data_IF_278319817242
#
_entry.id   IF_278319817242
#
_cell.length_a   1.000
_cell.length_b   1.000
_cell.length_c   1.000
_cell.angle_alpha   90.00
_cell.angle_beta   90.00
_cell.angle_gamma   90.00
#
_symmetry.space_group_name_H-M   'P 1'
#
loop_
_entity.id
_entity.type
_entity.pdbx_description
1 polymer ?
#
# COMPACT_ATOMS: atom_id res chain seq x y z
N UNK A 1 -1.82 29.12 -47.78
CA UNK A 1 -1.52 28.09 -47.52
C UNK A 1 -0.05 27.92 -46.90
N UNK A 2 0.80 28.72 -46.26
CA UNK A 2 1.69 28.41 -44.64
C UNK A 2 1.03 28.39 -43.39
N UNK A 3 -0.13 28.95 -43.21
CA UNK A 3 -0.92 29.15 -42.03
C UNK A 3 -1.56 27.91 -42.37
N UNK A 4 -2.38 26.86 -42.83
CA UNK A 4 -2.89 25.58 -42.75
C UNK A 4 -1.89 24.76 -41.85
N UNK A 5 -0.85 24.80 -43.04
CA UNK A 5 0.39 23.37 -42.81
C UNK A 5 0.86 23.70 -41.30
N UNK A 6 0.68 24.79 -40.82
CA UNK A 6 1.41 24.88 -39.15
C UNK A 6 0.43 24.31 -38.13
N UNK A 7 -1.11 24.68 -38.82
CA UNK A 7 -2.25 24.29 -37.71
C UNK A 7 -2.33 22.68 -37.78
N UNK A 8 -1.91 21.98 -39.17
CA UNK A 8 -2.24 20.23 -39.30
C UNK A 8 -0.64 20.28 -38.61
N UNK A 9 0.22 20.54 -38.77
CA UNK A 9 1.70 20.09 -38.24
C UNK A 9 1.57 20.28 -36.73
N UNK A 10 0.76 21.24 -36.55
CA UNK A 10 0.65 21.18 -34.47
C UNK A 10 -0.34 20.02 -33.83
N UNK A 11 -1.76 20.08 -34.53
CA UNK A 11 -2.71 18.64 -34.08
C UNK A 11 -1.88 17.33 -34.04
N UNK A 12 -1.14 17.31 -35.28
CA UNK A 12 -0.27 16.14 -35.64
C UNK A 12 1.06 16.11 -34.65
N UNK A 13 1.85 16.72 -34.03
CA UNK A 13 2.63 16.61 -33.10
C UNK A 13 1.76 16.65 -31.47
N UNK A 14 0.73 17.74 -31.21
CA UNK A 14 -0.19 16.98 -30.35
C UNK A 14 -0.67 15.69 -30.01
N UNK A 15 -1.12 15.08 -30.86
CA UNK A 15 -1.38 14.01 -31.35
C UNK A 15 -0.06 12.47 -31.04
N UNK A 16 0.33 12.46 -31.17
CA UNK A 16 2.07 12.21 -31.04
C UNK A 16 2.54 12.47 -30.16
N UNK A 17 2.52 13.17 -29.43
CA UNK A 17 3.09 13.77 -27.49
C UNK A 17 2.03 13.12 -26.95
N UNK A 18 0.56 13.02 -27.32
CA UNK A 18 -0.34 12.32 -26.27
C UNK A 18 -0.05 10.81 -25.97
N UNK A 19 0.64 10.20 -27.47
CA UNK A 19 0.63 8.63 -27.83
C UNK A 19 2.54 8.21 -27.47
N UNK A 20 2.84 9.24 -27.46
CA UNK A 20 3.94 8.47 -26.54
C UNK A 20 4.48 9.28 -25.17
N UNK A 21 3.25 9.99 -24.22
CA UNK A 21 3.55 9.67 -22.70
C UNK A 21 3.52 8.56 -22.48
N UNK A 22 4.24 7.34 -22.27
CA UNK A 22 4.37 6.23 -21.34
C UNK A 22 4.26 6.72 -20.62
N UNK A 23 2.75 5.99 -20.03
CA UNK A 23 2.38 5.82 -18.65
C UNK A 23 3.72 5.83 -17.13
N UNK A 24 4.37 6.90 -17.37
CA UNK A 24 4.79 7.21 -16.12
C UNK A 24 4.22 7.38 -15.16
N UNK A 25 3.48 6.18 -14.42
CA UNK A 25 3.50 5.69 -13.37
C UNK A 25 3.67 7.21 -12.48
N UNK A 26 3.38 8.33 -12.42
CA UNK A 26 3.55 9.30 -10.95
C UNK A 26 3.57 8.08 -10.06
N UNK A 27 4.41 7.68 -9.22
CA UNK A 27 4.64 7.41 -8.04
C UNK A 27 4.26 8.40 -7.15
N UNK A 28 2.50 8.34 -6.83
CA UNK A 28 2.07 8.98 -5.87
C UNK A 28 2.83 9.19 -4.54
N UNK A 29 3.47 10.36 -4.68
CA UNK A 29 4.30 10.98 -3.91
C UNK A 29 3.93 10.89 -2.03
N UNK A 30 4.02 10.70 -1.32
CA UNK A 30 3.99 10.12 -0.11
C UNK A 30 3.93 11.72 0.54
N UNK A 31 3.42 12.43 0.50
CA UNK A 31 2.93 13.34 1.04
C UNK A 31 2.20 13.68 2.50
N UNK A 32 3.17 13.88 3.49
CA UNK A 32 2.61 14.00 5.06
C UNK A 32 2.06 15.72 4.94
N UNK A 33 0.99 16.02 6.09
CA UNK A 33 0.81 17.25 6.43
C UNK A 33 2.18 17.96 7.24
N UNK A 34 2.91 18.22 6.43
CA UNK A 34 4.16 19.01 6.55
C UNK A 34 4.00 20.46 7.37
N UNK A 35 5.03 20.53 7.43
CA UNK A 35 5.32 22.22 8.57
C UNK A 35 5.33 23.31 7.14
N UNK A 36 5.92 23.29 5.89
CA UNK A 36 5.11 24.09 4.67
C UNK A 36 3.85 24.51 4.54
N UNK A 37 2.96 23.42 4.86
CA UNK A 37 1.55 23.56 4.89
C UNK A 37 0.63 24.41 5.93
N UNK A 38 1.68 24.18 6.72
CA UNK A 38 1.23 25.46 8.01
C UNK A 38 2.13 27.23 7.71
N UNK A 39 1.04 28.14 7.91
CA UNK A 39 1.38 29.23 8.17
C UNK A 39 2.53 29.69 9.14
N UNK A 40 3.78 29.92 8.94
CA UNK A 40 4.84 29.79 9.87
C UNK A 40 5.21 31.51 10.53
N UNK A 41 4.05 32.57 10.45
CA UNK A 41 4.04 33.62 10.68
C UNK A 41 2.76 33.65 11.90
N UNK A 42 2.57 34.33 12.83
CA UNK A 42 1.25 35.15 13.41
C UNK A 42 0.55 36.06 12.15
N UNK A 43 -0.66 36.50 13.05
CA UNK A 43 -1.02 37.26 12.29
C UNK A 43 -0.58 38.53 12.60
N UNK A 44 0.05 38.54 13.85
CA UNK A 44 0.50 40.60 14.28
C UNK A 44 2.35 40.45 13.50
N UNK A 45 2.47 38.93 12.62
CA UNK A 45 3.89 38.94 11.80
C UNK A 45 4.93 38.26 12.80
N UNK A 46 4.88 38.08 13.65
CA UNK A 46 5.70 36.90 14.22
C UNK A 46 6.21 35.63 13.98
N UNK A 47 7.15 35.04 14.07
CA UNK A 47 7.53 33.66 13.64
C UNK A 47 7.25 32.96 14.66
N UNK A 48 6.67 31.62 14.39
CA UNK A 48 5.53 30.78 15.14
C UNK A 48 6.64 29.74 16.09
N UNK A 49 6.49 29.56 17.44
CA UNK A 49 7.47 28.98 17.90
C UNK A 49 7.09 27.32 17.35
N UNK A 50 8.08 26.23 17.03
CA UNK A 50 7.99 24.77 16.45
C UNK A 50 6.91 24.16 17.36
N UNK A 51 6.74 24.37 18.73
CA UNK A 51 5.68 23.70 19.66
C UNK A 51 3.99 24.41 18.79
N UNK A 52 4.09 25.12 18.45
CA UNK A 52 2.80 25.98 17.88
C UNK A 52 2.49 25.45 16.12
N UNK A 53 3.21 25.33 15.31
CA UNK A 53 3.79 24.83 14.48
C UNK A 53 2.95 23.05 14.36
N UNK A 54 3.73 22.60 15.78
CA UNK A 54 3.33 21.14 15.79
C UNK A 54 2.00 21.11 16.56
N UNK A 55 1.33 21.94 17.13
CA UNK A 55 -0.39 21.61 17.53
C UNK A 55 -1.12 22.02 16.41
N UNK A 56 -0.84 22.93 15.10
CA UNK A 56 -1.46 22.78 14.23
C UNK A 56 -1.51 21.99 12.84
N UNK A 57 -0.54 21.12 12.94
CA UNK A 57 -0.41 19.95 12.33
C UNK A 57 -1.38 19.00 13.28
N UNK A 58 -1.34 18.71 14.47
CA UNK A 58 -1.80 17.91 14.80
C UNK A 58 -3.61 18.21 14.56
N UNK A 59 -3.90 19.47 14.83
CA UNK A 59 -5.29 20.29 14.93
C UNK A 59 -5.56 19.55 13.40
N UNK A 60 -4.91 20.21 12.21
CA UNK A 60 -4.76 19.43 10.87
C UNK A 60 -5.32 18.30 10.62
N UNK A 61 -4.20 17.24 10.99
CA UNK A 61 -4.45 15.94 11.24
C UNK A 61 -5.75 15.72 11.96
N UNK A 62 -6.30 15.91 12.97
CA UNK A 62 -7.58 15.55 13.38
C UNK A 62 -8.70 15.73 12.49
N UNK A 63 -8.78 16.97 12.05
CA UNK A 63 -9.49 17.41 10.95
C UNK A 63 -9.92 16.77 9.78
N UNK A 64 -8.89 15.55 9.20
CA UNK A 64 -8.87 14.67 7.91
C UNK A 64 -9.96 13.80 8.14
N UNK A 65 -11.01 13.95 7.13
CA UNK A 65 -11.75 12.92 6.96
C UNK A 65 -11.42 11.40 7.49
N UNK A 66 -12.53 11.12 8.58
CA UNK A 66 -12.86 9.34 8.17
C UNK A 66 -13.74 9.19 7.28
N UNK A 67 -12.99 8.03 6.84
CA UNK A 67 -13.98 7.50 5.53
C UNK A 67 -15.10 6.50 5.99
N UNK A 68 -14.86 5.61 7.24
CA UNK A 68 -16.26 5.00 7.90
C UNK A 68 -17.10 6.05 8.29
N UNK A 69 -16.84 6.91 8.61
CA UNK A 69 -18.20 8.03 9.39
C UNK A 69 -18.94 8.81 8.01
N UNK A 70 -18.52 8.13 6.78
CA UNK A 70 -19.73 8.60 5.78
C UNK A 70 -20.65 7.28 5.53
N UNK A 71 -20.44 6.26 5.90
CA UNK A 71 -21.35 5.28 5.92
C UNK A 71 -22.51 5.11 6.92
N UNK A 72 -23.86 4.87 6.24
CA UNK A 72 -25.18 5.46 6.35
C UNK A 72 -24.97 4.55 8.04
N UNK A 73 -25.92 4.66 9.42
CA UNK A 73 -26.04 3.86 10.70
C UNK A 73 -24.80 3.52 11.11
N UNK A 74 -23.22 3.69 10.29
CA UNK A 74 -21.93 3.89 11.16
C UNK A 74 -21.75 4.59 12.52
N UNK A 75 -21.78 3.92 13.23
CA UNK A 75 -21.13 4.97 14.55
C UNK A 75 -19.88 5.87 14.19
N UNK A 76 -19.92 7.31 14.57
CA UNK A 76 -19.31 7.92 14.14
C UNK A 76 -17.94 7.63 15.11
N UNK A 77 -16.76 7.64 14.49
CA UNK A 77 -15.38 7.58 14.64
C UNK A 77 -14.50 8.38 15.65
N UNK A 78 -13.45 8.51 16.24
CA UNK A 78 -12.98 9.44 17.23
C UNK A 78 -12.18 9.95 16.19
N UNK A 79 -12.14 11.73 16.60
CA UNK A 79 -10.98 12.40 15.79
C UNK A 79 -9.43 11.46 16.48
N UNK A 80 -8.50 11.29 15.61
CA UNK A 80 -6.81 10.65 15.87
C UNK A 80 -6.25 11.91 15.27
N UNK A 81 -4.80 12.04 16.44
CA UNK A 81 -3.73 13.01 15.87
C UNK A 81 -2.87 12.38 14.75
N UNK A 82 -3.22 11.01 14.72
CA UNK A 82 -2.68 10.39 13.36
C UNK A 82 -3.14 10.91 11.88
N UNK A 83 -2.10 11.08 11.11
CA UNK A 83 -2.71 11.31 9.60
C UNK A 83 -3.93 10.25 8.85
N UNK A 84 -3.24 8.97 9.25
CA UNK A 84 -3.80 7.69 8.60
C UNK A 84 -3.96 7.38 10.14
N UNK A 85 -5.50 6.10 9.96
CA UNK A 85 -5.43 5.18 11.11
C UNK A 85 -6.60 3.72 10.93
N UNK A 86 -6.57 2.82 11.28
CA UNK A 86 -7.41 1.69 10.90
C UNK A 86 -7.61 0.87 11.74
N UNK A 87 -9.13 0.95 12.66
CA UNK A 87 -9.60 -0.43 12.92
C UNK A 87 -9.95 -2.01 11.92
N UNK A 88 -9.30 -2.88 12.20
CA UNK A 88 -9.38 -4.04 11.82
C UNK A 88 -9.91 -5.20 12.62
N UNK A 89 -10.96 -6.19 12.63
CA UNK A 89 -10.93 -7.20 13.15
C UNK A 89 -10.26 -8.46 12.97
N UNK A 90 -9.73 -9.20 13.91
CA UNK A 90 -8.56 -10.06 13.22
C UNK A 90 -9.07 -11.31 12.72
N UNK A 91 -10.51 -11.29 13.37
CA UNK A 91 -11.05 -13.05 12.93
C UNK A 91 -11.60 -13.07 11.89
N UNK A 92 -12.36 -11.71 10.88
CA UNK A 92 -12.61 -12.16 10.06
C UNK A 92 -12.60 -10.82 8.85
N UNK A 93 -11.07 -10.10 8.91
CA UNK A 93 -10.90 -8.82 8.64
C UNK A 93 -11.68 -7.60 8.26
N UNK A 94 -13.23 -7.49 8.75
CA UNK A 94 -14.01 -6.60 8.99
C UNK A 94 -12.85 -4.81 9.53
N UNK A 95 -13.24 -4.29 8.85
CA UNK A 95 -12.77 -2.79 8.75
C UNK A 95 -13.74 -1.83 9.50
N UNK A 96 -13.44 -1.13 11.08
CA UNK A 96 -14.61 -1.11 12.03
C UNK A 96 -13.96 0.63 11.93
N UNK A 97 -13.14 0.98 11.55
CA UNK A 97 -12.68 2.56 11.45
C UNK A 97 -11.18 2.64 10.53
N UNK A 98 -11.97 3.89 9.22
CA UNK A 98 -10.94 3.63 8.28
C UNK A 98 -10.60 5.19 8.14
N UNK A 99 -9.37 5.56 8.02
CA UNK A 99 -9.06 7.32 8.06
C UNK A 99 -7.82 7.07 7.35
N UNK A 100 -7.90 7.88 5.99
CA UNK A 100 -6.87 7.51 4.94
C UNK A 100 -5.89 6.51 5.04
N UNK A 101 -7.11 5.62 5.20
CA UNK A 101 -6.50 3.91 5.33
C UNK A 101 -5.47 3.71 4.43
N UNK A 102 -5.70 4.18 3.16
CA UNK A 102 -5.28 3.06 1.57
C UNK A 102 -3.58 3.98 1.62
N UNK A 103 -3.89 5.19 1.54
CA UNK A 103 -2.45 5.94 1.33
C UNK A 103 -1.52 5.56 2.27
N UNK A 104 -0.67 5.95 1.16
CA UNK A 104 1.25 5.61 1.53
C UNK A 104 1.77 6.57 2.19
N UNK A 105 2.02 5.48 2.85
CA UNK A 105 3.21 6.41 4.54
C UNK A 105 4.38 5.91 4.73
N UNK A 106 5.37 5.86 4.70
CA UNK A 106 6.75 5.72 5.36
C UNK A 106 6.55 4.64 7.18
N UNK A 107 6.90 3.37 7.10
CA UNK A 107 6.73 2.77 8.03
C UNK A 107 6.97 2.68 8.97
N UNK A 108 8.93 2.96 9.01
CA UNK A 108 9.86 3.11 10.05
C UNK A 108 10.01 1.61 10.55
N UNK A 109 10.08 1.31 11.99
CA UNK A 109 10.03 -0.35 12.88
C UNK A 109 8.62 -1.05 12.45
N UNK A 110 7.99 -0.50 12.26
CA UNK A 110 6.64 -1.84 12.18
C UNK A 110 7.05 -2.42 10.99
N UNK A 111 7.72 -1.79 9.79
CA UNK A 111 8.28 -3.17 9.05
C UNK A 111 8.95 -4.07 9.05
N UNK A 112 9.36 -4.17 10.44
CA UNK A 112 9.65 -5.27 11.43
C UNK A 112 8.35 -7.10 11.48
N UNK A 113 7.34 -6.36 11.43
CA UNK A 113 6.08 -7.62 11.56
C UNK A 113 6.17 -8.27 10.68
N UNK A 114 6.24 -7.59 9.05
CA UNK A 114 6.74 -8.54 7.63
C UNK A 114 7.62 -9.58 7.91
N UNK A 115 8.57 -8.79 8.59
CA UNK A 115 10.21 -9.40 8.54
C UNK A 115 10.23 -10.76 9.65
N UNK A 116 9.70 -10.53 10.53
CA UNK A 116 8.93 -11.49 11.45
C UNK A 116 8.03 -12.85 10.80
N UNK A 117 7.16 -12.10 10.14
CA UNK A 117 6.37 -13.10 9.60
C UNK A 117 7.23 -14.39 8.32
N UNK A 118 8.04 -13.64 7.48
CA UNK A 118 8.98 -14.30 6.34
C UNK A 118 9.54 -14.74 7.20
N UNK A 119 10.24 -14.51 8.13
CA UNK A 119 11.15 -15.62 8.96
C UNK A 119 10.47 -16.44 9.35
N UNK A 120 9.55 -16.76 9.82
CA UNK A 120 8.76 -17.73 10.84
C UNK A 120 8.05 -18.64 9.63
N UNK A 121 7.94 -18.11 8.52
CA UNK A 121 7.08 -18.84 7.13
C UNK A 121 8.22 -19.64 6.47
N UNK A 122 9.74 -19.83 6.55
CA UNK A 122 10.76 -19.75 5.99
C UNK A 122 12.11 -20.21 6.43
N UNK A 123 12.06 -20.26 7.91
CA UNK A 123 12.80 -20.52 8.64
C UNK A 123 12.67 -21.67 10.40
N UNK A 124 13.87 -21.83 11.27
CA UNK A 124 13.48 -22.22 11.97
C UNK A 124 13.76 -21.80 13.39
N UNK A 125 12.92 -21.63 14.51
CA UNK A 125 13.55 -21.44 15.54
C UNK A 125 15.38 -21.50 15.80
N UNK A 126 15.30 -22.51 15.55
CA UNK A 126 17.15 -23.22 15.93
C UNK A 126 17.52 -22.55 14.85
N UNK A 127 17.49 -22.29 14.13
CA UNK A 127 18.48 -21.62 12.65
C UNK A 127 19.54 -20.61 13.00
N UNK A 128 20.95 -20.84 13.09
CA UNK A 128 21.71 -19.49 13.48
C UNK A 128 21.82 -18.93 12.59
N UNK A 129 21.53 -17.43 12.90
CA UNK A 129 21.51 -16.11 12.34
C UNK A 129 23.04 -15.68 13.17
N UNK A 130 24.03 -15.59 11.76
CA UNK A 130 25.40 -14.86 11.88
C UNK A 130 25.29 -13.32 10.82
N UNK A 131 25.99 -12.63 11.78
CA UNK A 131 26.31 -11.48 11.87
C UNK A 131 26.75 -10.78 11.06
N UNK A 132 26.70 -10.48 9.79
CA UNK A 132 28.33 -9.95 8.42
C UNK A 132 28.51 -8.99 8.47
N UNK A 133 29.04 -8.21 8.27
CA UNK A 133 29.82 -6.69 7.80
C UNK A 133 28.50 -5.75 7.88
N UNK A 134 27.76 -5.66 6.33
CA UNK A 134 26.43 -5.62 5.49
C UNK A 134 25.36 -4.98 7.15
N UNK A 135 25.22 -6.54 7.84
CA UNK A 135 24.57 -6.17 8.45
C UNK A 135 24.55 -5.04 10.37
N UNK A 136 26.03 -5.23 10.39
CA UNK A 136 26.63 -4.04 11.36
C UNK A 136 26.88 -2.56 10.98
N UNK A 137 26.58 -2.69 9.30
CA UNK A 137 26.24 -1.11 8.82
C UNK A 137 24.90 -0.17 9.32
N UNK A 138 23.47 -0.99 9.68
CA UNK A 138 22.41 -0.64 10.52
C UNK A 138 23.18 -0.18 11.65
N UNK A 139 23.89 -0.64 12.41
CA UNK A 139 24.00 0.17 13.84
C UNK A 139 24.94 1.53 13.89
N UNK A 140 24.42 2.25 13.10
CA UNK A 140 24.41 4.43 13.28
C UNK A 140 23.85 4.90 14.82
N UNK A 141 24.74 5.83 15.26
CA UNK A 141 24.36 6.70 16.52
C UNK A 141 22.88 7.25 16.44
N UNK A 142 22.11 6.66 17.37
CA UNK A 142 20.50 7.29 17.10
C UNK A 142 19.61 5.65 16.55
N UNK A 143 20.48 5.39 15.94
CA UNK A 143 19.25 4.05 15.65
C UNK A 143 19.22 2.47 16.65
N UNK A 144 17.74 1.85 16.73
CA UNK A 144 18.14 0.81 17.73
C UNK A 144 18.94 -0.16 17.07
N UNK A 145 19.51 -0.48 17.89
CA UNK A 145 20.31 -2.07 17.78
C UNK A 145 20.82 -2.42 19.46
N UNK A 146 21.13 -3.57 19.63
CA UNK A 146 21.78 -4.32 20.44
C UNK A 146 23.46 -4.71 20.61
N UNK A 147 24.36 -3.81 19.72
CA UNK A 147 25.61 -4.32 19.46
C UNK A 147 26.86 -5.43 19.40
N UNK A 148 25.58 -5.70 18.01
CA UNK A 148 26.48 -7.27 17.41
C UNK A 148 27.66 -7.21 17.03
N UNK A 149 28.62 -7.90 16.99
CA UNK A 149 30.16 -8.19 16.25
C UNK A 149 30.26 -8.86 15.19
N UNK A 150 30.24 -8.19 14.24
CA UNK A 150 31.05 -9.60 12.76
C UNK A 150 31.39 -10.95 13.45
N UNK A 151 31.15 -11.67 12.43
CA UNK A 151 30.87 -12.99 12.94
C UNK A 151 29.91 -13.77 14.24
N UNK A 152 29.67 -12.79 14.77
CA UNK A 152 29.03 -13.20 16.24
C UNK A 152 27.59 -13.79 15.65
N UNK A 153 26.94 -14.88 16.65
CA UNK A 153 26.17 -16.10 16.30
C UNK A 153 25.21 -15.99 17.15
N UNK A 154 23.91 -16.02 16.81
CA UNK A 154 22.70 -16.22 17.71
C UNK A 154 21.71 -17.36 17.37
N UNK A 155 20.71 -18.08 17.67
CA UNK A 155 19.72 -18.56 17.25
C UNK A 155 18.55 -17.70 16.78
N UNK A 156 17.86 -18.03 15.34
CA UNK A 156 16.46 -17.32 15.61
C UNK A 156 15.59 -16.81 16.65
N UNK A 157 15.66 -17.82 17.49
CA UNK A 157 14.23 -17.41 18.42
C UNK A 157 15.16 -15.90 19.08
N UNK A 158 16.34 -16.00 19.42
CA UNK A 158 17.16 -14.62 19.96
C UNK A 158 17.19 -13.43 19.41
N UNK A 159 17.14 -13.83 17.68
CA UNK A 159 17.33 -13.05 16.60
C UNK A 159 15.76 -12.17 16.73
N UNK A 160 14.90 -12.99 16.49
CA UNK A 160 13.33 -12.60 16.27
C UNK A 160 13.26 -11.68 18.03
N UNK A 161 12.99 -12.24 19.01
CA UNK A 161 13.03 -11.62 20.09
C UNK A 161 13.99 -9.97 20.01
N UNK A 162 15.37 -9.76 19.51
CA UNK A 162 16.13 -9.17 19.72
C UNK A 162 15.35 -8.08 18.76
N UNK A 163 15.13 -8.34 17.89
CA UNK A 163 14.51 -7.71 16.74
C UNK A 163 12.93 -6.68 16.96
N UNK A 164 12.18 -7.57 17.70
CA UNK A 164 10.91 -7.18 17.96
C UNK A 164 10.84 -6.33 19.15
N UNK A 165 11.33 -7.10 20.13
CA UNK A 165 11.36 -5.78 21.76
C UNK A 165 12.38 -4.63 21.87
N UNK A 166 13.85 -4.84 21.08
CA UNK A 166 14.51 -3.87 21.45
C UNK A 166 14.56 -2.98 19.98
N UNK A 167 13.96 -3.98 18.68
CA UNK A 167 13.67 -3.32 17.54
C UNK A 167 15.23 -2.73 16.96
N UNK A 168 16.29 -4.01 17.06
CA UNK A 168 17.31 -3.92 16.57
C UNK A 168 17.34 -4.22 14.86
N UNK A 169 17.66 -3.05 14.41
CA UNK A 169 18.40 -3.10 12.85
C UNK A 169 19.76 -3.55 12.10
N UNK A 170 19.95 -4.06 13.27
CA UNK A 170 21.03 -5.22 12.14
C UNK A 170 20.67 -6.59 12.30
N UNK A 171 19.82 -6.61 13.54
CA UNK A 171 19.31 -7.65 13.83
C UNK A 171 18.75 -8.01 12.92
N UNK A 172 17.54 -7.18 12.11
CA UNK A 172 16.68 -7.45 11.31
C UNK A 172 17.27 -7.88 9.89
N UNK A 173 18.71 -7.39 9.56
CA UNK A 173 18.98 -7.29 8.64
C UNK A 173 19.88 -8.55 8.14
N UNK A 174 19.93 -9.25 9.23
CA UNK A 174 21.14 -10.69 9.38
C UNK A 174 20.22 -11.76 9.28
N UNK A 175 18.97 -11.02 10.04
CA UNK A 175 17.54 -12.56 9.44
C UNK A 175 17.26 -12.42 8.43
N UNK A 176 17.07 -11.35 7.77
CA UNK A 176 17.40 -11.32 6.07
C UNK A 176 18.22 -11.73 5.17
N UNK A 177 19.42 -11.84 5.48
CA UNK A 177 20.51 -12.47 5.05
C UNK A 177 20.05 -14.27 4.99
N UNK A 178 20.06 -14.34 6.50
CA UNK A 178 19.78 -15.48 6.91
C UNK A 178 18.48 -16.33 6.11
N UNK A 179 17.72 -15.96 5.92
CA UNK A 179 16.51 -16.16 5.32
C UNK A 179 16.24 -16.54 4.08
N UNK A 180 16.84 -15.42 3.59
CA UNK A 180 16.91 -15.37 2.01
C UNK A 180 17.78 -15.88 1.36
N UNK A 181 18.74 -15.87 1.84
CA UNK A 181 19.79 -16.41 1.60
C UNK A 181 21.21 -15.08 0.88
N UNK A 182 20.39 -14.04 0.50
CA UNK A 182 20.74 -12.73 0.05
C UNK A 182 19.82 -11.83 0.84
N UNK A 183 20.44 -11.08 0.63
CA UNK A 183 19.15 -9.62 1.59
C UNK A 183 18.60 -9.23 0.67
N UNK A 184 19.12 -8.89 -0.66
CA UNK A 184 17.88 -8.83 -1.65
C UNK A 184 16.98 -9.38 -1.71
N UNK A 185 17.31 -10.88 -2.12
CA UNK A 185 16.23 -12.25 -2.16
C UNK A 185 15.36 -12.12 -0.77
N UNK A 186 15.32 -11.47 0.12
CA UNK A 186 14.68 -11.34 1.28
C UNK A 186 13.61 -10.08 1.26
N UNK A 187 14.43 -9.13 0.70
CA UNK A 187 13.14 -7.91 0.80
C UNK A 187 12.48 -8.41 -0.87
N UNK A 188 12.45 -9.12 -1.79
CA UNK A 188 11.70 -9.64 -2.59
C UNK A 188 10.94 -10.38 -2.10
N UNK A 189 10.54 -11.60 -1.32
CA UNK A 189 9.86 -12.33 -0.69
C UNK A 189 8.90 -11.55 0.55
N UNK A 190 9.55 -10.54 1.28
CA UNK A 190 8.59 -9.71 1.49
C UNK A 190 7.39 -9.13 0.75
N UNK A 191 7.82 -8.57 0.15
CA UNK A 191 6.87 -7.92 -1.20
C UNK A 191 6.15 -9.00 -2.13
N UNK A 192 6.31 -9.69 -2.52
CA UNK A 192 5.67 -11.17 -2.89
C UNK A 192 4.72 -11.59 -1.79
N UNK A 193 5.08 -11.33 -0.21
CA UNK A 193 3.99 -12.30 0.79
C UNK A 193 3.29 -11.06 0.73
N UNK A 194 3.56 -9.61 0.79
CA UNK A 194 2.51 -8.32 1.20
C UNK A 194 1.44 -8.84 -0.50
N UNK A 195 2.47 -8.85 -1.79
CA UNK A 195 0.71 -8.94 -2.48
C UNK A 195 0.11 -10.32 -2.36
N UNK A 196 0.66 -11.31 -1.72
CA UNK A 196 -0.19 -12.00 -1.54
C UNK A 196 -0.87 -12.26 -0.36
N UNK A 197 -1.21 -11.47 0.47
CA UNK A 197 -1.84 -10.75 1.81
C UNK A 197 -2.74 -9.67 1.14
N UNK A 198 -3.07 -9.37 -0.22
CA UNK A 198 -3.71 -8.58 -0.78
C UNK A 198 -3.57 -6.85 -0.33
N UNK A 199 -2.07 -6.63 0.10
CA UNK A 199 -1.87 -5.25 0.26
C UNK A 199 -1.35 -4.82 -1.22
N UNK A 200 -1.84 -3.48 -1.47
CA UNK A 200 -1.97 -2.70 -2.97
C UNK A 200 -1.31 -1.37 -2.37
N UNK A 201 -0.82 -1.04 -1.22
CA UNK A 201 -0.20 0.22 -1.52
C UNK A 201 0.79 0.11 -0.07
N UNK A 202 1.62 -1.08 -0.08
CA UNK A 202 2.98 -1.25 0.38
C UNK A 202 3.80 -2.07 -0.66
N UNK A 203 5.31 -1.16 -0.64
CA UNK A 203 6.55 -1.95 -0.87
C UNK A 203 7.75 -1.52 0.19
N UNK A 204 8.52 -2.57 0.24
CA UNK A 204 9.35 -2.68 1.40
C UNK A 204 10.82 -2.67 0.31
N UNK A 205 11.49 -1.64 0.61
CA UNK A 205 13.12 -1.66 0.23
C UNK A 205 14.30 -2.27 1.84
N UNK A 206 13.75 -2.45 2.43
CA UNK A 206 14.68 -2.79 3.45
C UNK A 206 13.89 -4.12 4.46
N UNK A 207 14.30 -5.04 5.53
CA UNK A 207 13.91 -5.31 6.39
C UNK A 207 13.71 -4.62 7.50
N UNK A 208 13.92 -3.18 8.39
CA UNK A 208 14.13 -3.02 9.52
C UNK A 208 13.48 -2.01 9.64
N UNK A 209 13.36 -0.99 8.32
CA UNK A 209 12.25 -0.23 8.07
C UNK A 209 12.94 1.30 8.05
N UNK A 210 14.11 1.29 8.05
CA UNK A 210 14.92 2.62 7.77
C UNK A 210 14.73 3.17 6.80
N UNK A 211 14.10 4.80 6.60
CA UNK A 211 14.10 5.22 5.29
C UNK A 211 14.90 4.83 4.18
N UNK A 212 13.66 4.89 3.02
CA UNK A 212 14.01 4.82 1.42
C UNK A 212 12.86 5.67 1.35
N UNK A 213 12.92 6.07 -0.29
CA UNK A 213 11.75 6.55 -0.72
C UNK A 213 10.79 6.08 -1.32
N UNK A 214 11.17 4.85 -1.43
CA UNK A 214 10.32 3.98 -2.35
C UNK A 214 10.09 2.38 -1.27
N UNK A 215 10.21 3.06 0.00
CA UNK A 215 9.75 2.23 1.13
C UNK A 215 8.27 2.61 2.30
N UNK A 216 7.20 2.24 1.58
CA UNK A 216 6.37 2.82 1.79
C UNK A 216 5.34 1.66 2.26
N UNK A 217 4.33 1.94 3.02
CA UNK A 217 2.66 1.06 3.48
C UNK A 217 1.66 1.54 3.54
N UNK A 218 0.50 1.09 3.25
CA UNK A 218 -0.98 1.90 3.67
C UNK A 218 -1.04 1.23 4.93
N UNK A 219 -2.18 1.86 5.90
CA UNK A 219 -2.72 1.19 7.38
C UNK A 219 -3.22 0.33 6.94
N UNK A 220 -3.80 0.03 6.20
CA UNK A 220 -4.70 -1.42 5.49
C UNK A 220 -4.11 -2.29 5.25
N UNK A 221 -2.81 -2.03 4.97
CA UNK A 221 -1.98 -3.73 4.60
C UNK A 221 -1.11 -3.63 5.52
N UNK A 222 -0.68 -2.77 6.61
CA UNK A 222 -0.17 -3.07 8.14
C UNK A 222 -1.05 -4.05 8.82
N UNK A 223 -2.10 -3.56 8.56
CA UNK A 223 -3.25 -4.10 9.24
C UNK A 223 -3.19 -5.73 8.68
N UNK A 224 -3.60 -6.33 7.58
CA UNK A 224 -3.92 -7.50 6.89
C UNK A 224 -2.00 -7.83 6.75
N UNK A 225 -1.13 -7.07 7.36
CA UNK A 225 0.28 -7.99 7.25
C UNK A 225 0.00 -8.30 8.74
N UNK A 226 -0.36 -7.66 9.82
CA UNK A 226 -0.37 -7.62 11.32
C UNK A 226 -1.27 -9.11 11.88
N UNK A 227 -2.18 -8.98 11.19
CA UNK A 227 -3.54 -9.75 11.33
C UNK A 227 -2.56 -11.58 10.74
N UNK A 228 -2.19 -11.39 9.83
CA UNK A 228 -1.35 -12.53 9.45
C UNK A 228 -0.28 -13.24 10.27
N UNK A 229 0.48 -12.37 10.15
CA UNK A 229 1.80 -12.20 11.04
C UNK A 229 1.53 -12.97 13.11
N UNK A 230 0.26 -12.35 13.18
CA UNK A 230 -0.41 -12.50 14.67
C UNK A 230 -0.98 -14.15 14.74
N UNK A 231 -1.04 -14.47 13.77
CA UNK A 231 -2.05 -15.66 13.22
C UNK A 231 -0.86 -16.70 13.72
N UNK A 232 0.88 -17.03 13.59
CA UNK A 232 1.84 -17.48 14.23
C UNK A 232 2.00 -17.22 15.51
N UNK A 233 1.50 -18.71 16.12
CA UNK A 233 1.75 -18.76 17.83
C UNK A 233 3.35 -18.34 18.24
N UNK A 234 4.26 -18.40 17.68
CA UNK A 234 5.41 -18.07 17.69
C UNK A 234 5.96 -16.53 17.85
N UNK A 235 5.17 -15.91 16.98
CA UNK A 235 5.10 -13.95 17.24
C UNK A 235 4.82 -13.87 18.35
N UNK A 236 3.44 -14.51 18.94
CA UNK A 236 2.94 -13.96 19.78
C UNK A 236 3.61 -14.07 21.31
N UNK A 237 4.00 -15.57 20.76
CA UNK A 237 5.12 -15.64 22.25
C UNK A 237 6.17 -14.57 22.50
N UNK A 238 6.82 -14.40 21.54
CA UNK A 238 8.23 -12.82 21.50
C UNK A 238 7.16 -11.92 21.83
N UNK A 239 6.14 -11.31 21.29
CA UNK A 239 5.63 -10.07 21.64
C UNK A 239 5.07 -10.01 22.91
N UNK A 240 4.06 -11.05 23.62
CA UNK A 240 4.40 -11.07 25.08
C UNK A 240 5.47 -11.08 26.06
N UNK A 241 6.40 -11.54 25.42
CA UNK A 241 7.76 -11.31 26.14
C UNK A 241 7.92 -10.34 26.82
N UNK A 242 7.98 -9.65 28.66
CA UNK A 242 8.04 -8.42 29.06
C UNK A 242 9.69 -7.85 28.96
N UNK A 243 10.25 -9.12 28.74
CA UNK A 243 11.86 -8.93 29.13
C UNK A 243 12.63 -10.24 28.55
N UNK A 244 13.84 -9.96 27.81
CA UNK A 244 14.43 -10.67 27.02
C UNK A 244 15.75 -11.17 27.25
N UNK A 245 16.78 -11.96 27.57
CA UNK A 245 17.98 -11.77 27.33
C UNK A 245 18.78 -13.13 26.88
N UNK A 246 19.32 -12.29 25.75
CA UNK A 246 20.23 -13.34 24.96
C UNK A 246 21.46 -13.55 25.42
N UNK A 247 21.64 -15.27 25.48
CA UNK A 247 22.55 -15.79 26.63
C UNK A 247 24.17 -14.92 26.16
N UNK A 248 25.57 -15.40 26.73
CA UNK A 248 27.06 -15.27 26.01
C UNK A 248 26.79 -16.12 24.52
N UNK A 249 27.30 -15.69 23.38
CA UNK A 249 27.58 -16.04 22.78
C UNK A 249 28.81 -16.30 22.34
N UNK A 250 29.15 -17.06 20.45
CA UNK A 250 30.59 -17.62 20.29
C UNK A 250 31.65 -16.08 20.45
N UNK A 251 31.04 -14.94 20.58
CA UNK A 251 31.77 -13.64 20.43
C UNK A 251 32.07 -12.84 21.64
N UNK A 252 30.53 -12.82 22.19
CA UNK A 252 30.00 -11.70 23.62
C UNK A 252 30.48 -12.94 24.63
N UNK A 253 31.15 -12.22 25.63
CA UNK A 253 31.17 -12.68 26.80
C UNK A 253 30.12 -12.33 27.73
N UNK A 254 29.34 -11.33 27.72
CA UNK A 254 28.04 -10.58 28.56
C UNK A 254 26.77 -11.22 27.94
N UNK A 255 25.88 -11.09 28.83
CA UNK A 255 24.55 -11.37 27.76
C UNK A 255 23.88 -9.85 27.52
N UNK A 256 22.88 -10.24 26.96
CA UNK A 256 22.18 -8.81 26.34
C UNK A 256 20.85 -8.92 27.01
N UNK A 257 20.74 -7.61 27.84
CA UNK A 257 18.88 -8.09 28.15
C UNK A 257 18.13 -6.56 28.01
N UNK A 258 17.30 -6.91 27.19
CA UNK A 258 16.40 -5.83 26.58
C UNK A 258 14.83 -6.34 26.94
N UNK A 259 13.53 -5.02 27.65
CA UNK A 259 12.58 -5.06 27.56
C UNK A 259 11.63 -4.57 26.47
N UNK A 260 10.81 -5.47 26.67
CA UNK A 260 9.46 -4.61 25.72
C UNK A 260 9.06 -3.11 25.59
N UNK A 261 9.06 -2.38 24.66
CA UNK A 261 8.93 -0.95 24.37
C UNK A 261 7.93 -0.65 23.92
N UNK A 262 6.65 -1.43 23.52
CA UNK A 262 5.47 -1.38 23.48
C UNK A 262 4.69 -0.72 24.59
N UNK A 263 4.41 0.13 24.65
CA UNK A 263 4.05 1.41 26.49
C UNK A 263 3.09 0.67 26.62
N UNK A 264 1.55 -0.03 26.26
CA UNK A 264 0.32 -0.02 26.39
C UNK A 264 0.55 -1.66 27.13
N UNK A 265 1.58 -2.36 26.72
CA UNK A 265 2.05 -4.04 27.37
C UNK A 265 3.00 -3.44 28.85
N UNK A 266 3.23 -2.44 29.12
CA UNK A 266 4.29 -2.59 30.06
C UNK A 266 3.76 -1.62 31.10
N UNK A 267 3.85 -1.77 32.64
CA UNK A 267 3.07 -0.62 33.77
C UNK A 267 3.34 0.22 33.45
N UNK A 268 2.72 1.69 33.63
CA UNK A 268 2.76 2.97 33.27
C UNK A 268 1.14 3.40 32.92
N UNK A 269 1.32 4.49 32.27
CA UNK A 269 0.56 5.55 31.90
C UNK A 269 -0.25 5.00 30.87
N UNK A 270 0.46 4.04 29.77
CA UNK A 270 -0.18 3.79 28.86
C UNK A 270 -0.67 2.36 29.07
N UNK A 271 -0.25 1.39 29.97
CA UNK A 271 -0.84 0.36 30.16
C UNK A 271 -2.18 -0.08 30.14
N UNK A 272 -2.42 -1.10 28.79
CA UNK A 272 -4.04 -1.63 29.02
C UNK A 272 -3.58 -2.93 28.78
N UNK A 273 -4.59 -3.82 29.67
CA UNK A 273 -4.45 -5.30 29.76
C UNK A 273 -4.97 -5.83 28.41
N UNK A 274 -5.77 -5.68 27.80
CA UNK A 274 -6.39 -5.82 26.50
C UNK A 274 -5.26 -6.10 25.89
N UNK A 275 -4.11 -5.20 25.73
CA UNK A 275 -2.93 -5.64 24.67
C UNK A 275 -1.90 -6.16 24.91
N UNK A 276 -2.28 -7.46 23.44
CA UNK A 276 -1.71 -8.22 23.75
C UNK A 276 -0.40 -8.53 22.57
N UNK A 277 -0.08 -7.78 21.79
CA UNK A 277 1.14 -7.30 21.29
C UNK A 277 0.74 -6.13 20.53
N UNK A 278 2.17 -6.10 19.27
CA UNK A 278 2.23 -4.65 18.20
C UNK A 278 3.84 -4.06 18.30
N UNK A 279 3.95 -3.14 17.60
CA UNK A 279 5.01 -2.67 17.29
C UNK A 279 5.34 -0.96 17.12
N UNK A 280 6.41 -0.68 17.54
CA UNK A 280 6.67 1.21 17.88
C UNK A 280 8.01 1.17 16.72
N UNK A 281 7.38 2.41 15.95
CA UNK A 281 8.37 3.08 14.86
C UNK A 281 8.59 4.52 14.98
N UNK A 282 9.61 4.79 14.60
CA UNK A 282 9.84 6.48 14.04
C UNK A 282 11.24 6.47 13.53
N UNK A 283 10.69 7.43 12.42
CA UNK A 283 11.88 8.27 11.41
C UNK A 283 11.46 10.00 11.44
N UNK A 284 12.80 10.25 11.26
CA UNK A 284 12.23 12.00 11.32
C UNK A 284 11.28 11.87 10.17
N UNK A 285 11.13 10.91 8.90
CA UNK A 285 10.30 11.19 8.06
C UNK A 285 8.73 10.62 7.99
N UNK A 286 8.89 9.90 9.10
CA UNK A 286 7.81 8.78 9.03
C UNK A 286 7.11 9.53 10.40
N UNK A 287 7.60 10.24 11.13
CA UNK A 287 7.02 10.30 12.82
C UNK A 287 6.73 8.97 13.37
N UNK A 288 6.00 9.06 14.65
CA UNK A 288 5.80 7.99 15.19
C UNK A 288 4.53 7.11 13.99
N UNK A 289 4.86 5.71 14.03
CA UNK A 289 4.00 4.55 13.33
C UNK A 289 3.84 3.82 15.11
N UNK A 290 2.37 3.32 14.77
CA UNK A 290 2.42 2.06 15.92
C UNK A 290 1.57 1.01 15.44
N UNK A 291 1.73 0.14 15.86
CA UNK A 291 0.22 -1.32 15.59
C UNK A 291 0.37 -1.65 16.91
N UNK A 292 -0.94 -1.87 17.26
CA UNK A 292 -1.51 -2.48 18.82
C UNK A 292 -2.06 -3.67 18.34
N UNK A 293 -2.33 -4.87 18.61
CA UNK A 293 -3.05 -5.86 18.96
C UNK A 293 -3.90 -5.52 19.80
N UNK A 294 -4.83 -5.91 19.81
CA UNK A 294 -6.11 -5.68 21.42
C UNK A 294 -7.19 -7.41 21.54
N UNK A 295 -7.36 -7.51 22.83
CA UNK A 295 -8.45 -8.50 22.59
C UNK A 295 -9.04 -8.02 23.96
N UNK A 296 -10.63 -8.33 24.18
CA UNK A 296 -11.60 -8.02 24.38
C UNK A 296 -12.80 -8.43 24.52
N UNK A 297 -12.97 -9.57 25.63
CA UNK A 297 -14.09 -10.58 25.46
C UNK A 297 -14.16 -11.84 24.22
N UNK A 298 -12.91 -11.90 23.80
CA UNK A 298 -13.02 -12.94 22.93
C UNK A 298 -12.46 -12.32 21.52
N UNK A 299 -12.81 -11.11 21.30
CA UNK A 299 -12.78 -10.36 20.15
C UNK A 299 -11.35 -9.70 19.84
N UNK A 300 -10.41 -9.92 18.64
CA UNK A 300 -9.58 -9.48 18.37
C UNK A 300 -9.32 -8.40 17.73
N UNK A 301 -8.74 -7.18 17.77
CA UNK A 301 -8.64 -6.20 16.89
C UNK A 301 -7.03 -5.82 16.96
N UNK A 302 -7.14 -5.19 15.44
CA UNK A 302 -5.52 -4.76 15.23
C UNK A 302 -5.94 -3.43 14.81
N UNK A 303 -5.23 -2.16 15.72
CA UNK A 303 -4.93 -0.98 15.02
C UNK A 303 -3.80 -0.31 15.03
N UNK A 304 -3.87 0.12 13.56
CA UNK A 304 -2.30 1.05 12.89
C UNK A 304 -3.04 2.59 13.27
N UNK A 305 -1.80 3.08 13.16
CA UNK A 305 -1.75 4.84 13.44
C UNK A 305 -0.31 4.79 12.63
N UNK A 306 -0.36 5.78 11.54
CA UNK A 306 -0.01 6.15 10.62
C UNK A 306 0.83 7.97 10.85
N UNK A 307 1.70 8.37 10.69
CA UNK A 307 2.14 9.46 10.58
C UNK A 307 2.02 10.57 12.03
N UNK A 308 1.92 9.89 12.56
CA UNK A 308 1.40 10.83 13.56
C UNK A 308 2.49 11.46 14.99
N UNK A 309 2.30 12.61 14.79
CA UNK A 309 3.37 13.67 15.60
C UNK A 309 3.18 13.83 17.45
N UNK A 310 2.67 13.19 17.97
CA UNK A 310 2.84 12.81 19.26
C UNK A 310 0.89 12.14 19.25
N UNK A 311 1.22 11.70 21.15
CA UNK A 311 -0.41 10.78 20.87
C UNK A 311 -0.70 9.80 20.20
N UNK A 312 -0.21 8.49 19.97
CA UNK A 312 -0.35 7.51 19.37
C UNK A 312 -0.79 6.88 19.68
N UNK A 313 -0.68 6.34 21.53
CA UNK A 313 -1.38 5.35 22.37
C UNK A 313 -2.22 6.18 23.01
N UNK A 314 -2.99 7.31 22.93
CA UNK A 314 -4.05 8.15 23.44
C UNK A 314 -4.92 7.94 21.81
N UNK A 315 -5.13 8.14 21.11
CA UNK A 315 -5.52 7.81 19.97
C UNK A 315 -5.68 6.10 19.48
N UNK A 316 -4.77 4.75 20.14
CA UNK A 316 -5.02 3.81 20.11
C UNK A 316 -5.89 3.42 21.44
N UNK A 317 -6.05 4.01 22.46
CA UNK A 317 -6.74 3.67 23.38
C UNK A 317 -8.17 4.06 22.82
N UNK A 318 -8.52 5.45 22.39
CA UNK A 318 -10.15 5.89 21.58
C UNK A 318 -10.34 4.79 20.94
N UNK A 319 -9.35 4.49 19.95
CA UNK A 319 -9.98 3.76 18.67
C UNK A 319 -10.59 2.07 19.35
N UNK A 320 -9.83 1.30 20.46
CA UNK A 320 -9.90 0.64 21.22
C UNK A 320 -11.40 0.85 21.25
N UNK A 321 -11.49 1.36 22.43
CA UNK A 321 -12.89 1.64 23.49
C UNK A 321 -14.33 1.77 22.13
N UNK A 322 -13.69 3.05 21.16
CA UNK A 322 -14.49 2.74 19.93
C UNK A 322 -15.24 1.55 19.46
N UNK A 323 -14.30 0.44 19.24
CA UNK A 323 -13.99 -0.86 18.40
C UNK A 323 -14.89 -1.56 19.00
N UNK A 324 -14.45 -1.54 20.40
CA UNK A 324 -15.49 -2.86 21.40
C UNK A 324 -16.44 -2.13 21.74
N UNK A 325 -16.68 -1.25 22.01
CA UNK A 325 -18.55 -0.64 22.22
C UNK A 325 -18.90 -0.71 21.53
N UNK A 326 -19.01 0.04 20.06
CA UNK A 326 -19.54 0.32 19.33
C UNK A 326 -20.35 -1.09 18.09
N UNK A 327 -19.60 -2.35 18.25
CA UNK A 327 -19.75 -3.37 16.86
C UNK A 327 -19.80 -4.14 17.92
N UNK A 328 -20.37 -5.73 16.91
CA UNK A 328 -20.87 -6.57 17.96
C UNK A 328 -20.57 -7.85 16.49
N UNK A 329 -20.13 -8.88 16.48
CA UNK A 329 -19.91 -9.92 15.57
C UNK A 329 -20.96 -10.69 15.89
N UNK A 330 -21.74 -11.18 14.36
CA UNK A 330 -22.89 -11.82 14.55
C UNK A 330 -22.56 -13.10 13.37
N UNK A 331 -22.72 -14.16 13.36
CA UNK A 331 -22.32 -15.39 12.78
C UNK A 331 -23.16 -15.59 12.01
N UNK A 332 -22.40 -15.78 10.78
CA UNK A 332 -23.03 -15.74 9.27
C UNK A 332 -24.07 -17.24 9.21
N UNK A 333 -23.71 -18.48 9.65
CA UNK A 333 -24.34 -19.72 9.41
C UNK A 333 -25.61 -19.54 10.36
N UNK A 334 -26.26 -18.72 11.35
CA UNK A 334 -27.28 -18.37 11.76
C UNK A 334 -28.28 -17.69 11.16
N UNK A 335 -27.28 -16.96 10.02
CA UNK A 335 -28.40 -15.82 9.02
C UNK A 335 -29.25 -16.46 7.68
N UNK A 336 -30.79 -16.31 7.39
CA UNK A 336 -30.87 -16.42 6.46
C UNK A 336 -30.70 -16.36 5.07
N UNK A 337 -30.15 -14.93 5.04
CA UNK A 337 -29.20 -14.71 3.72
C UNK A 337 -28.12 -15.37 3.32
N UNK A 338 -27.73 -16.13 4.66
CA UNK A 338 -26.36 -16.98 3.88
C UNK A 338 -26.70 -18.31 3.68
N UNK A 339 -27.86 -18.79 4.15
CA UNK A 339 -28.45 -20.19 3.37
C UNK A 339 -27.75 -20.34 1.90
N UNK A 340 -27.96 -19.55 1.18
CA UNK A 340 -27.26 -19.87 -0.42
C UNK A 340 -26.28 -20.36 -0.17
N UNK A 341 -25.03 -20.23 0.82
CA UNK A 341 -24.02 -20.96 0.56
C UNK A 341 -24.12 -21.87 1.41
N UNK A 342 -22.58 -22.93 1.13
CA UNK A 342 -22.62 -24.03 2.02
C UNK A 342 -20.98 -24.08 2.39
N UNK A 343 -20.72 -24.96 2.75
CA UNK A 343 -19.49 -25.27 3.88
C UNK A 343 -18.47 -23.90 4.26
N UNK A 344 -19.15 -23.13 5.10
CA UNK A 344 -19.13 -22.11 5.97
C UNK A 344 -18.64 -22.67 7.13
N UNK A 345 -17.64 -22.41 7.67
CA UNK A 345 -16.92 -22.47 9.05
C UNK A 345 -17.88 -21.89 9.95
N UNK A 346 -18.26 -22.98 11.06
CA UNK A 346 -19.38 -22.54 12.55
C UNK A 346 -18.44 -21.25 13.68
N UNK A 347 -17.93 -21.22 13.13
CA UNK A 347 -16.98 -19.69 13.82
C UNK A 347 -16.78 -18.65 13.04
N UNK A 348 -17.77 -18.38 11.43
CA UNK A 348 -17.52 -17.63 10.38
C UNK A 348 -18.16 -16.64 10.87
N UNK A 349 -17.70 -15.16 11.07
CA UNK A 349 -19.26 -14.14 11.67
C UNK A 349 -18.49 -12.97 10.50
N UNK A 350 -19.12 -11.43 10.76
CA UNK A 350 -18.85 -10.39 10.64
C UNK A 350 -19.07 -9.52 11.64
N UNK A 351 -18.30 -8.52 11.70
CA UNK A 351 -18.82 -7.44 12.52
C UNK A 351 -19.07 -6.23 11.90
N UNK A 352 -20.11 -5.43 12.29
CA UNK A 352 -20.87 -4.51 12.06
C UNK A 352 -21.69 -3.60 13.41
N UNK A 353 -21.54 -2.27 13.36
CA UNK A 353 -22.11 -1.92 14.65
C UNK A 353 -23.77 -2.21 14.72
N UNK A 354 -23.84 -1.77 15.82
CA UNK A 354 -25.47 -2.91 16.91
C UNK A 354 -26.49 -2.09 16.03
N UNK A 355 -26.50 -0.75 15.13
CA UNK A 355 -27.41 -0.73 14.25
C UNK A 355 -27.79 -0.97 13.00
N UNK A 356 -26.74 -1.49 12.62
CA UNK A 356 -26.75 -2.14 11.31
C UNK A 356 -26.79 -3.61 11.19
N UNK A 357 -28.17 -4.30 10.34
CA UNK A 357 -28.47 -5.83 10.71
C UNK A 357 -27.88 -6.52 9.21
N UNK A 358 -27.82 -7.69 9.27
CA UNK A 358 -27.06 -8.73 8.84
C UNK A 358 -27.88 -8.84 7.06
N UNK A 359 -29.13 -8.34 7.04
CA UNK A 359 -29.82 -8.52 5.85
C UNK A 359 -29.72 -7.24 4.85
N UNK A 360 -28.35 -6.23 5.31
CA UNK A 360 -28.19 -4.95 4.54
C UNK A 360 -27.00 -5.41 4.05
N UNK A 361 -26.24 -6.29 4.28
CA UNK A 361 -25.11 -6.42 4.14
C UNK A 361 -25.39 -7.03 2.29
N UNK A 362 -24.22 -6.74 1.76
CA UNK A 362 -23.65 -6.67 0.59
C UNK A 362 -22.87 -8.48 0.55
N UNK A 363 -22.95 -9.89 -0.30
CA UNK A 363 -22.20 -10.53 -0.27
C UNK A 363 -21.67 -10.73 -1.61
N UNK A 364 -20.33 -11.34 -1.64
CA UNK A 364 -19.76 -11.59 -2.90
C UNK A 364 -18.97 -12.91 -2.69
N UNK A 365 -18.62 -14.04 -3.82
CA UNK A 365 -17.89 -14.84 -3.33
C UNK A 365 -17.45 -15.38 -4.37
N UNK A 366 -16.00 -15.14 -4.55
CA UNK A 366 -14.85 -15.08 -5.54
C UNK A 366 -14.36 -17.10 -6.05
N UNK A 367 -14.35 -17.03 -7.47
CA UNK A 367 -13.92 -18.06 -8.35
C UNK A 367 -12.80 -18.92 -6.86
N UNK A 368 -12.17 -18.35 -6.26
CA UNK A 368 -11.07 -19.01 -5.14
C UNK A 368 -12.06 -19.69 -3.61
N UNK A 369 -13.29 -19.34 -3.36
CA UNK A 369 -13.79 -19.83 -2.37
C UNK A 369 -14.13 -18.87 -1.30
N UNK A 370 -13.28 -17.58 -1.62
CA UNK A 370 -13.05 -16.24 -0.29
C UNK A 370 -14.64 -15.62 -0.75
N UNK A 371 -15.12 -15.69 0.48
CA UNK A 371 -16.84 -15.29 0.80
C UNK A 371 -16.40 -13.68 1.26
N UNK A 372 -16.48 -12.85 0.97
CA UNK A 372 -17.09 -11.43 1.14
C UNK A 372 -18.28 -10.89 1.79
N UNK A 373 -18.24 -10.24 2.79
CA UNK A 373 -18.88 -9.36 3.19
C UNK A 373 -19.09 -8.04 3.28
N UNK A 374 -20.14 -7.13 2.56
CA UNK A 374 -19.60 -5.46 2.78
C UNK A 374 -20.76 -4.67 3.29
N UNK A 375 -20.80 -3.47 3.71
CA UNK A 375 -22.02 -2.93 3.91
C UNK A 375 -21.58 -1.27 3.11
N UNK A 376 -22.27 -1.14 2.46
CA UNK A 376 -22.06 0.51 1.41
C UNK A 376 -20.83 0.52 0.70
N UNK A 377 -20.22 -0.89 0.05
CA UNK A 377 -18.58 -0.99 0.20
C UNK A 377 -17.58 -0.75 1.17
N UNK A 378 -17.75 -0.87 2.54
CA UNK A 378 -16.78 -1.23 3.50
C UNK A 378 -16.67 -2.88 3.64
N UNK A 379 -15.78 -3.13 3.93
CA UNK A 379 -15.32 -4.70 4.06
C UNK A 379 -15.91 -4.86 5.89
N UNK A 380 -16.97 -5.96 5.39
CA UNK A 380 -17.49 -6.30 7.48
C UNK A 380 -17.01 -7.88 7.54
N UNK A 381 -16.49 -8.47 6.74
CA UNK A 381 -16.36 -9.97 6.81
C UNK A 381 -15.52 -10.60 5.75
N UNK A 382 -14.78 -11.94 5.80
CA UNK A 382 -14.19 -12.69 4.75
C UNK A 382 -14.18 -13.74 5.60
N UNK A 383 -14.76 -14.93 5.08
CA UNK A 383 -14.61 -16.54 5.22
C UNK A 383 -14.82 -17.35 3.87
N UNK A 384 -14.66 -18.48 3.94
CA UNK A 384 -14.62 -19.38 2.80
C UNK A 384 -16.08 -20.18 2.61
N UNK A 385 -16.47 -19.85 1.94
CA UNK A 385 -17.64 -20.74 1.52
C UNK A 385 -17.50 -21.37 0.08
N UNK A 386 -18.90 -22.45 -0.55
CA UNK A 386 -19.52 -22.81 -2.05
C UNK A 386 -20.66 -22.20 -2.25
N UNK A 387 -21.19 -22.51 -2.74
CA UNK A 387 -22.91 -21.87 -3.55
C UNK A 387 -23.14 -23.56 -3.00
N UNK A 388 -24.60 -23.27 -2.32
CA UNK A 388 -24.66 -24.61 -2.28
C UNK A 388 -25.96 -24.76 -3.50
N UNK A 389 -25.52 -26.74 -3.51
CA UNK A 389 -25.43 -27.08 -4.54
C UNK A 389 -27.60 -26.66 -5.54
N UNK A 390 -28.69 -26.18 -4.63
CA UNK A 390 -29.58 -25.76 -4.73
C UNK A 390 -29.61 -24.00 -5.90
N UNK A 391 -28.20 -23.31 -5.35
CA UNK A 391 -28.19 -22.13 -6.04
C UNK A 391 -27.14 -22.52 -7.08
N UNK A 392 -26.62 -23.37 -7.45
CA UNK A 392 -25.36 -23.69 -8.43
C UNK A 392 -26.33 -23.76 -9.96
N UNK A 393 -27.59 -24.15 -10.33
CA UNK A 393 -28.10 -23.83 -11.15
C UNK A 393 -28.62 -22.37 -11.56
N UNK A 394 -29.47 -21.80 -10.65
CA UNK A 394 -29.42 -20.36 -10.69
C UNK A 394 -28.07 -19.54 -11.04
N UNK A 395 -27.28 -19.84 -10.52
CA UNK A 395 -26.39 -19.19 -10.84
C UNK A 395 -25.13 -19.27 -12.08
N UNK A 396 -25.44 -20.59 -12.41
CA UNK A 396 -24.97 -20.65 -13.54
C UNK A 396 -26.14 -20.34 -14.88
N UNK A 397 -27.24 -19.84 -14.95
CA UNK A 397 -28.18 -19.69 -15.55
C UNK A 397 -27.93 -17.83 -15.34
N UNK A 398 -27.67 -17.33 -14.46
CA UNK A 398 -27.33 -15.94 -14.37
C UNK A 398 -26.38 -15.64 -14.95
N UNK A 399 -25.22 -16.46 -14.83
CA UNK A 399 -23.81 -15.70 -15.51
C UNK A 399 -24.33 -15.97 -17.44
N UNK A 400 -24.49 -16.88 -17.42
CA UNK A 400 -24.88 -17.37 -18.79
C UNK A 400 -25.58 -16.22 -19.65
N UNK A 401 -26.85 -15.32 -18.53
CA UNK A 401 -27.36 -14.25 -18.86
C UNK A 401 -26.51 -13.21 -18.93
N UNK A 402 -25.61 -12.88 -18.13
CA UNK A 402 -24.92 -12.03 -18.23
C UNK A 402 -23.68 -11.91 -19.29
N UNK A 403 -23.18 -13.00 -19.59
CA UNK A 403 -22.61 -13.22 -20.63
C UNK A 403 -23.12 -12.76 -22.27
N UNK A 404 -24.40 -13.28 -22.08
CA UNK A 404 -25.07 -12.83 -23.07
C UNK A 404 -25.46 -11.17 -23.12
N UNK A 405 -25.49 -10.76 -22.28
CA UNK A 405 -25.90 -9.05 -22.15
C UNK A 405 -24.71 -8.67 -22.36
N UNK A 406 -23.32 -9.07 -22.09
CA UNK A 406 -22.36 -8.37 -22.10
C UNK A 406 -21.35 -8.83 -23.47
N UNK A 407 -21.94 -10.32 -24.36
CA UNK A 407 -21.68 -10.59 -25.57
C UNK A 407 -22.77 -9.56 -26.36
N UNK A 408 -23.65 -9.06 -26.32
CA UNK A 408 -24.88 -8.25 -26.44
C UNK A 408 -24.43 -6.44 -26.71
N UNK A 409 -23.09 -6.53 -26.07
CA UNK A 409 -23.17 -4.94 -25.51
C UNK A 409 -22.04 -4.72 -26.20
N UNK A 410 -21.04 -5.61 -26.30
CA UNK A 410 -19.82 -5.49 -26.99
C UNK A 410 -19.94 -5.49 -28.83
N UNK A 411 -21.09 -5.77 -29.64
CA UNK A 411 -21.43 -5.85 -30.36
C UNK A 411 -22.08 -4.56 -30.82
N UNK A 412 -21.79 -3.22 -29.72
CA UNK A 412 -22.73 -1.97 -30.36
C UNK A 412 -21.68 -1.37 -31.62
N UNK A 413 -22.26 -0.71 -32.38
CA UNK A 413 -22.11 -0.60 -33.71
C UNK A 413 -21.60 0.70 -34.00
N UNK A 414 -21.00 1.20 -32.74
CA UNK A 414 -19.94 2.53 -32.57
C UNK A 414 -18.51 1.87 -32.59
N UNK A 415 -18.65 1.00 -31.95
CA UNK A 415 -16.84 0.89 -32.39
C UNK A 415 -16.06 0.31 -33.74
N UNK A 416 -16.91 -0.22 -34.17
CA UNK A 416 -16.35 -0.40 -36.02
C UNK A 416 -16.64 0.70 -36.72
N UNK A 417 -17.34 2.03 -35.79
CA UNK A 417 -17.47 3.11 -36.94
C UNK A 417 -16.32 4.19 -36.26
N UNK A 418 -15.79 4.04 -35.03
CA UNK A 418 -14.13 4.09 -34.79
C UNK A 418 -12.90 3.69 -35.51
N UNK A 419 -13.18 2.43 -35.84
CA UNK A 419 -12.64 1.82 -36.55
C UNK A 419 -12.32 1.92 -37.94
N UNK A 420 -13.56 2.56 -38.68
CA UNK A 420 -13.58 2.88 -40.12
C UNK A 420 -12.97 4.35 -40.20
N UNK A 421 -13.61 5.41 -39.05
CA UNK A 421 -13.06 6.80 -39.26
C UNK A 421 -11.78 6.84 -39.11
N UNK A 422 -10.89 6.05 -38.24
CA UNK A 422 -9.34 5.25 -38.59
C UNK A 422 -8.65 5.10 -39.45
N UNK A 423 -9.14 4.43 -40.36
CA UNK A 423 -9.16 3.80 -41.83
C UNK A 423 -8.98 5.30 -43.00
N UNK A 424 -10.29 5.55 -42.72
CA UNK A 424 -10.28 6.56 -43.37
C UNK A 424 -9.62 7.84 -43.59
N UNK A 425 -8.92 7.94 -41.85
CA UNK A 425 -8.26 8.97 -41.57
C UNK A 425 -6.63 8.81 -42.51
N UNK A 426 -6.18 7.04 -42.35
CA UNK A 426 -5.11 6.99 -42.88
C UNK A 426 -5.39 6.89 -44.36
N UNK A 427 -6.02 6.58 -44.85
CA UNK A 427 -6.06 6.75 -46.60
C UNK A 427 -6.19 8.22 -46.79
N UNK A 428 -6.99 8.87 -46.43
CA UNK A 428 -6.79 10.73 -46.62
C UNK A 428 -5.08 10.80 -46.50
N UNK A 429 -4.59 10.78 -45.08
CA UNK A 429 -3.22 11.25 -45.04
C UNK A 429 -2.35 10.38 -46.02
N UNK A 430 -2.64 9.50 -46.65
CA UNK A 430 -1.88 8.41 -47.49
C UNK A 430 -2.10 9.39 -48.82
N UNK A 431 -3.10 9.95 -49.17
CA UNK A 431 -3.56 10.41 -50.16
C UNK A 431 -2.51 12.35 -50.11
N UNK A 432 -2.64 12.70 -49.25
CA UNK A 432 -2.14 13.68 -49.11
C UNK A 432 -0.24 13.96 -49.13
N UNK A 433 0.26 12.86 -48.67
CA UNK A 433 1.66 12.22 -49.00
C UNK A 433 1.99 12.17 -50.67
N UNK A 434 0.77 11.43 -50.90
CA UNK A 434 1.39 11.31 -52.60
C UNK A 434 1.29 12.72 -53.12
N UNK A 435 0.35 13.21 -53.00
CA UNK A 435 -0.20 14.89 -53.37
C UNK A 435 1.28 15.85 -53.14
N UNK A 436 1.93 16.05 -52.11
CA UNK A 436 3.27 15.99 -51.88
C UNK A 436 4.54 15.98 -52.53
N UNK A 437 4.00 14.39 -52.91
CA UNK A 437 5.40 13.65 -53.39
C UNK A 437 5.74 14.58 -55.23
N UNK A 438 3.89 14.19 -55.31
CA UNK A 438 3.72 14.55 -57.01
C UNK A 438 4.13 15.97 -57.21
N UNK A 439 4.13 16.69 -56.23
CA UNK A 439 4.60 18.06 -56.14
C UNK A 439 5.62 18.82 -56.22
N UNK A 440 6.06 17.92 -55.66
CA UNK A 440 7.61 18.00 -54.81
C UNK A 440 8.16 17.66 -56.31
N UNK A 441 8.23 16.48 -57.27
CA UNK A 441 8.43 15.83 -58.40
C UNK A 441 8.09 17.36 -59.53
N UNK A 442 7.32 17.59 -59.24
CA UNK A 442 7.24 18.68 -60.31
C UNK A 442 7.83 20.01 -60.42
N UNK A 443 7.95 20.09 -58.98
CA UNK A 443 8.37 21.56 -58.39
C UNK A 443 10.07 21.19 -59.15
N UNK A 444 11.00 19.97 -58.99
CA UNK A 444 12.06 19.56 -58.98
C UNK A 444 12.26 19.61 -60.73
N UNK A 445 11.47 18.94 -61.52
CA UNK A 445 11.04 19.10 -63.15
C UNK A 445 10.92 20.75 -63.94
N UNK A 446 10.49 21.82 -62.82
CA UNK A 446 10.42 23.21 -63.15
C UNK A 446 11.68 23.41 -63.29
N UNK A 447 12.96 23.36 -61.61
CA UNK A 447 13.75 23.73 -61.36
C UNK A 447 15.19 23.42 -62.18
N UNK A 448 14.84 22.09 -62.78
CA UNK A 448 15.78 21.40 -64.04
C UNK A 448 15.56 22.11 -65.54
N UNK A 449 14.22 22.50 -65.88
CA UNK A 449 13.76 23.32 -67.13
C UNK A 449 14.68 24.77 -67.39
N UNK A 450 14.03 25.43 -65.67
CA UNK A 450 15.00 26.79 -65.31
C UNK A 450 16.39 26.92 -65.94
N UNK A 451 17.19 25.68 -65.19
CA UNK A 451 18.69 25.84 -65.04
C UNK A 451 19.02 25.21 -66.22
N UNK A 452 18.64 24.34 -67.37
CA UNK A 452 18.51 24.16 -68.19
C UNK A 452 18.39 25.20 -69.33
N UNK A 453 17.65 26.27 -69.31
CA UNK A 453 17.54 27.64 -70.01
C UNK A 453 18.70 28.30 -69.40
N UNK A 454 19.01 28.40 -68.48
CA UNK A 454 20.07 29.87 -68.06
C UNK A 454 21.16 29.19 -68.22
N UNK A 455 21.53 28.16 -68.70
CA UNK A 455 22.96 27.32 -69.35
C UNK A 455 22.93 27.52 -70.62
N UNK A 456 21.52 27.47 -71.50
CA UNK A 456 21.81 27.91 -73.05
C UNK A 456 21.94 29.25 -73.15
N UNK A 457 21.37 30.16 -72.41
CA UNK A 457 21.34 31.82 -72.30
C UNK A 457 22.80 32.07 -72.23
N UNK A 458 23.38 31.62 -70.85
CA UNK A 458 24.75 31.66 -70.72
C UNK A 458 25.94 31.63 -71.92
N UNK A 459 25.30 30.26 -72.80
CA UNK A 459 26.31 29.64 -73.76
C UNK A 459 26.12 30.75 -75.13
N UNK A 460 24.73 31.18 -74.75
CA UNK A 460 24.79 32.20 -76.27
C UNK A 460 25.26 33.37 -76.05
N UNK A 461 25.34 33.77 -74.77
CA UNK A 461 25.83 35.49 -74.31
C UNK A 461 27.67 35.11 -75.09
N UNK A 462 28.10 33.78 -74.58
CA UNK A 462 29.66 34.11 -74.79
C UNK A 462 29.84 33.02 -76.56
N UNK A 463 28.86 33.16 -77.06
CA UNK A 463 29.42 32.89 -78.61
C UNK A 463 28.86 34.46 -79.38
N UNK A 464 28.60 35.08 -78.52
CA UNK A 464 28.62 36.57 -79.28
C UNK A 464 29.49 37.63 -78.48
N UNK A 465 30.47 37.16 -77.57
CA UNK A 465 31.60 37.81 -77.25
C UNK A 465 32.79 37.05 -77.79
N UNK A 466 32.69 35.85 -79.11
CA UNK A 466 33.85 35.57 -79.56
C UNK A 466 33.52 36.11 -81.00
#
# INVERSE_FOLDING_TARGET
MRKGIRLIASVLAGAIFMLNTGITSCAEEITYLLEEDIEKTTADGKEKEPKEIKKEIIEKAKALPVETDALKNWTKGPEICGEAGIVMDMDNGAILYGKSMDRKYYPASITKIMTALVALENSQMTDTVTFSEQSLGCQHSGYAHIAMKKDEQINMRDALHAMMLASANEVAYAIGETVGGTYEHFVQMMNERAKELGCENTHFMNANGMFDENHYVSARDMALITREAFSKSELLEIMQTPQYTIPVTNIAQEERTFQQKHRMMVQGKYYDPRCFGGKTGYTDQSYNTLVTAMEENGRKIVIVILGSRDHTYEDTKALADYAFQNFEQIKITEQETAKKYSEISETACVTIPKDVEFKDLESELKPNGELRYFYEGNLVGVTTAKLAAEHKIEGAALKAEQQEKKAKQETKPWKMIWIILAIVLIVISLLVILLQIRAAKKRKERMRRRRAMQRRRQQQLRKRDS
#
